data_IF_088476492780
#
_entry.id   IF_088476492780
#
_cell.length_a   1.000
_cell.length_b   1.000
_cell.length_c   1.000
_cell.angle_alpha   90.00
_cell.angle_beta   90.00
_cell.angle_gamma   90.00
#
_symmetry.space_group_name_H-M   'P 1'
#
loop_
_entity.id
_entity.type
_entity.pdbx_description
1 polymer ?
#
# COMPACT_ATOMS: atom_id res chain seq x y z
N UNK A 1 9.42 59.29 24.94
CA UNK A 1 9.07 58.20 24.03
C UNK A 1 9.67 59.30 22.92
N UNK A 2 10.99 58.61 22.21
CA UNK A 2 10.67 59.79 20.45
C UNK A 2 9.94 60.24 19.72
N UNK A 3 9.12 61.27 19.61
CA UNK A 3 8.23 61.42 18.17
C UNK A 3 9.13 61.39 17.47
N UNK A 4 8.19 59.95 16.84
CA UNK A 4 8.54 59.82 15.28
C UNK A 4 7.95 60.07 14.76
N UNK A 5 7.25 61.29 14.23
CA UNK A 5 6.85 62.09 13.55
C UNK A 5 7.13 62.06 12.27
N UNK A 6 7.18 60.95 11.79
CA UNK A 6 7.27 60.74 10.34
C UNK A 6 6.85 61.54 9.47
N UNK A 7 7.21 62.84 8.71
CA UNK A 7 6.71 63.38 7.92
C UNK A 7 6.08 62.97 6.73
N UNK A 8 4.89 63.79 6.03
CA UNK A 8 4.23 63.52 5.04
C UNK A 8 5.54 62.86 3.88
N UNK A 9 6.56 63.89 3.87
CA UNK A 9 7.46 63.61 2.66
C UNK A 9 8.66 62.47 2.89
N UNK A 10 8.70 61.94 4.24
CA UNK A 10 9.64 60.69 4.43
C UNK A 10 8.64 59.45 4.10
N UNK A 11 7.15 59.30 4.30
CA UNK A 11 6.64 58.51 4.16
C UNK A 11 5.67 58.28 2.44
N UNK A 12 5.94 59.72 2.32
CA UNK A 12 5.53 59.33 0.49
C UNK A 12 6.84 59.16 -0.35
N UNK A 13 8.07 59.33 0.31
CA UNK A 13 9.64 58.33 -0.42
C UNK A 13 9.57 57.25 -0.27
N UNK A 14 8.51 56.31 0.57
CA UNK A 14 8.84 55.10 1.21
C UNK A 14 8.16 54.23 -0.25
N UNK A 15 6.72 54.74 0.07
CA UNK A 15 5.84 54.18 -1.08
C UNK A 15 6.53 54.65 -2.63
N UNK A 16 7.27 55.51 -2.96
CA UNK A 16 7.73 55.92 -4.37
C UNK A 16 9.06 54.56 -4.34
N UNK A 17 9.41 54.61 -3.11
CA UNK A 17 10.83 53.19 -2.63
C UNK A 17 10.18 51.74 -3.46
N UNK A 18 8.96 51.61 -2.80
CA UNK A 18 8.65 50.49 -2.98
C UNK A 18 7.53 50.21 -4.14
N UNK A 19 7.11 50.99 -4.72
CA UNK A 19 6.61 51.33 -6.35
C UNK A 19 7.54 51.01 -7.08
N UNK A 20 8.73 51.46 -7.01
CA UNK A 20 10.22 51.47 -7.84
C UNK A 20 10.92 50.12 -8.04
N UNK A 21 10.59 49.64 -6.31
CA UNK A 21 11.36 48.43 -6.66
C UNK A 21 10.33 46.84 -7.00
N UNK A 22 9.01 47.29 -6.84
CA UNK A 22 8.43 46.38 -7.07
C UNK A 22 8.38 46.11 -8.97
N UNK A 23 8.51 47.17 -9.63
CA UNK A 23 8.38 47.24 -10.96
C UNK A 23 10.06 47.15 -11.25
N UNK A 24 11.48 47.11 -10.21
CA UNK A 24 12.26 46.29 -10.45
C UNK A 24 12.62 44.99 -10.48
N UNK A 25 11.38 44.23 -9.71
CA UNK A 25 11.76 42.87 -9.41
C UNK A 25 11.14 42.00 -10.73
N UNK A 26 10.71 42.57 -11.13
CA UNK A 26 10.10 42.03 -12.97
C UNK A 26 9.64 40.74 -12.75
N UNK A 27 9.18 40.24 -11.95
CA UNK A 27 8.31 38.78 -11.11
C UNK A 27 6.52 39.20 -11.60
N UNK A 28 6.68 39.52 -12.72
CA UNK A 28 5.04 39.22 -13.63
C UNK A 28 3.71 38.16 -12.48
N UNK A 29 4.05 38.34 -11.15
CA UNK A 29 3.21 37.59 -10.38
C UNK A 29 2.07 38.02 -9.94
N UNK A 30 1.23 37.79 -9.53
CA UNK A 30 0.17 38.05 -8.45
C UNK A 30 0.77 39.23 -7.36
N UNK A 31 1.58 39.33 -7.09
CA UNK A 31 2.34 40.26 -6.24
C UNK A 31 2.04 41.82 -7.10
N UNK A 32 2.86 41.38 -8.43
CA UNK A 32 2.58 42.70 -9.11
C UNK A 32 1.51 43.14 -9.55
N UNK A 33 0.57 42.22 -9.60
CA UNK A 33 -1.10 42.80 -10.40
C UNK A 33 -2.19 43.35 -9.01
N UNK A 34 -1.75 42.63 -7.75
CA UNK A 34 -2.12 42.94 -7.03
C UNK A 34 -1.90 44.45 -6.18
N UNK A 35 -0.68 44.15 -5.85
CA UNK A 35 -0.33 45.44 -5.29
C UNK A 35 0.48 47.08 -5.83
N UNK A 36 0.85 46.41 -6.79
CA UNK A 36 1.13 47.74 -7.92
C UNK A 36 0.51 48.74 -7.79
N UNK A 37 -0.57 48.42 -8.24
CA UNK A 37 -1.67 49.57 -8.62
C UNK A 37 -1.71 50.31 -7.25
N UNK A 38 -2.03 49.59 -6.05
CA UNK A 38 -2.22 50.52 -4.55
C UNK A 38 -1.23 51.04 -4.44
N UNK A 39 0.32 50.73 -4.45
CA UNK A 39 1.23 51.11 -3.78
C UNK A 39 1.56 52.44 -4.88
N UNK A 40 1.27 52.51 -6.09
CA UNK A 40 1.37 53.87 -7.41
C UNK A 40 0.24 54.68 -6.98
N UNK A 41 -0.96 54.01 -6.64
CA UNK A 41 -1.85 55.12 -5.53
C UNK A 41 -1.40 55.62 -4.63
N UNK A 42 -1.23 55.32 -3.47
CA UNK A 42 -0.63 55.99 -2.54
C UNK A 42 0.57 56.79 -2.54
N UNK A 43 1.57 56.79 -3.76
CA UNK A 43 2.63 57.17 -4.42
C UNK A 43 2.02 58.85 -4.34
N UNK A 44 1.07 58.30 -5.40
CA UNK A 44 0.51 59.25 -6.26
C UNK A 44 -0.32 60.72 -5.78
N UNK A 45 -1.30 59.97 -4.90
CA UNK A 45 -1.69 60.82 -3.61
C UNK A 45 -0.65 61.38 -2.44
N UNK A 46 0.06 60.62 -1.95
CA UNK A 46 1.16 61.15 -0.92
C UNK A 46 1.74 62.45 -1.55
N UNK A 47 2.07 62.27 -3.07
CA UNK A 47 2.89 62.92 -3.43
C UNK A 47 1.69 64.98 -3.87
N UNK A 48 0.72 64.24 -4.34
CA UNK A 48 -0.03 65.20 -4.24
C UNK A 48 -0.36 65.98 -2.90
N UNK A 49 -0.76 65.52 -1.49
CA UNK A 49 -1.05 65.68 -0.02
C UNK A 49 0.54 66.90 -0.04
N UNK A 50 1.27 66.66 -0.10
CA UNK A 50 2.34 67.47 0.10
C UNK A 50 2.49 69.01 -0.03
N UNK A 51 1.82 69.17 -1.41
CA UNK A 51 1.20 70.31 -1.95
C UNK A 51 -0.15 70.80 -2.52
N UNK A 52 -0.76 70.15 -1.30
CA UNK A 52 -2.62 70.74 -1.51
C UNK A 52 -2.58 71.68 -0.88
N UNK A 53 -2.09 72.08 0.89
CA UNK A 53 -1.81 73.06 1.83
C UNK A 53 -3.01 72.09 2.43
N UNK A 54 -2.65 70.89 3.25
CA UNK A 54 -3.49 70.31 4.04
C UNK A 54 -3.41 70.94 5.66
N UNK A 55 -4.42 70.69 6.10
CA UNK A 55 -4.42 71.31 8.15
C UNK A 55 -3.64 70.16 8.51
N UNK A 56 -3.03 70.55 9.74
CA UNK A 56 -2.18 69.59 10.36
C UNK A 56 -2.78 68.21 10.89
N UNK A 57 -4.21 68.50 11.24
CA UNK A 57 -5.08 67.27 11.25
C UNK A 57 -4.86 66.32 10.46
N UNK A 58 -5.55 67.06 8.97
CA UNK A 58 -5.51 65.91 7.62
C UNK A 58 -4.36 65.54 7.43
N UNK A 59 -3.21 65.93 7.89
CA UNK A 59 -1.96 65.24 7.26
C UNK A 59 -1.57 64.14 8.39
N UNK A 60 -1.77 64.56 9.57
CA UNK A 60 -1.98 63.78 10.73
C UNK A 60 -2.86 62.55 10.19
N UNK A 61 -3.62 62.20 10.01
CA UNK A 61 -4.78 61.28 9.27
C UNK A 61 -4.05 60.21 8.41
N UNK A 62 -3.30 61.28 7.20
CA UNK A 62 -2.87 60.41 6.23
C UNK A 62 -1.58 60.06 6.16
N UNK A 63 -0.96 60.71 7.22
CA UNK A 63 0.54 60.18 8.01
C UNK A 63 -0.19 58.68 8.57
N UNK A 64 -0.71 58.72 9.31
CA UNK A 64 -1.31 57.53 10.52
C UNK A 64 -1.84 56.27 9.24
N UNK A 65 -2.13 56.32 8.52
CA UNK A 65 -2.63 55.17 7.59
C UNK A 65 -2.17 54.88 6.43
N UNK A 66 -1.18 55.95 5.73
CA UNK A 66 0.26 55.87 5.23
C UNK A 66 0.90 54.42 6.00
N UNK A 67 1.46 54.88 7.36
CA UNK A 67 2.29 53.87 8.04
C UNK A 67 1.36 52.68 8.47
N UNK A 68 0.29 52.78 8.87
CA UNK A 68 -0.72 51.40 8.75
C UNK A 68 -0.35 50.39 7.63
N UNK A 69 -0.64 51.44 6.21
CA UNK A 69 -0.60 50.79 4.99
C UNK A 69 0.74 50.39 4.80
N UNK A 70 1.64 50.57 5.39
CA UNK A 70 3.34 50.26 5.17
C UNK A 70 3.40 48.79 5.63
N UNK A 71 2.99 48.41 6.78
CA UNK A 71 2.67 47.45 8.03
C UNK A 71 1.99 46.45 7.30
N UNK A 72 1.36 46.82 7.08
CA UNK A 72 0.03 45.98 5.98
C UNK A 72 0.92 45.61 4.65
N UNK A 73 1.57 46.01 4.28
CA UNK A 73 2.64 45.73 3.07
C UNK A 73 3.74 45.14 3.61
N UNK A 74 4.56 45.23 4.67
CA UNK A 74 5.54 44.26 5.13
C UNK A 74 4.85 42.77 5.59
N UNK A 75 3.91 43.12 6.15
CA UNK A 75 2.76 41.58 6.30
C UNK A 75 2.69 40.92 5.09
N UNK A 76 2.20 41.26 4.08
CA UNK A 76 1.96 41.17 2.86
C UNK A 76 2.94 39.96 2.02
N UNK A 77 4.39 40.58 2.34
CA UNK A 77 5.13 39.99 2.09
C UNK A 77 5.76 38.63 2.83
N UNK A 78 5.67 38.68 3.94
CA UNK A 78 5.05 37.52 4.72
C UNK A 78 4.63 36.24 4.68
N UNK A 79 3.43 36.63 4.46
CA UNK A 79 2.09 35.75 4.64
C UNK A 79 1.68 35.14 3.15
N UNK A 80 0.70 33.90 3.52
CA UNK A 80 0.22 33.16 2.28
C UNK A 80 -1.33 33.21 2.37
N UNK A 81 -1.56 32.86 1.34
CA UNK A 81 -3.09 32.44 0.80
C UNK A 81 -4.25 33.62 1.35
N UNK A 82 -5.02 33.14 2.80
CA UNK A 82 -5.87 33.81 3.49
C UNK A 82 -5.27 35.15 4.16
N UNK A 83 -4.29 34.65 4.58
CA UNK A 83 -3.43 36.39 5.05
C UNK A 83 -3.17 37.28 4.43
N UNK A 84 -2.89 36.75 3.40
CA UNK A 84 -1.55 37.38 2.11
C UNK A 84 -3.07 38.41 1.69
N UNK A 85 -4.40 37.58 1.17
CA UNK A 85 -5.10 38.28 0.98
C UNK A 85 -5.92 39.74 2.10
N UNK A 86 -5.88 39.14 2.93
CA UNK A 86 -5.94 40.02 4.39
C UNK A 86 -5.09 41.39 4.63
N UNK A 87 -4.25 41.20 4.14
CA UNK A 87 -2.98 42.10 4.16
C UNK A 87 -3.31 43.12 3.20
N UNK A 88 -3.61 42.80 1.94
CA UNK A 88 -3.64 43.37 0.59
C UNK A 88 -5.25 44.27 1.20
N UNK A 89 -5.93 43.53 1.37
CA UNK A 89 -7.05 44.09 1.92
C UNK A 89 -7.15 45.36 3.11
N UNK A 90 -6.32 45.16 3.88
CA UNK A 90 -5.49 45.89 4.75
C UNK A 90 -4.88 47.47 3.97
N UNK A 91 -4.33 47.43 3.38
CA UNK A 91 -3.50 48.17 2.37
C UNK A 91 -4.48 49.14 1.31
N UNK A 92 -5.71 48.05 1.06
CA UNK A 92 -6.57 48.97 0.53
C UNK A 92 -7.31 50.18 1.55
N UNK A 93 -7.65 49.75 2.54
CA UNK A 93 -8.46 50.28 3.37
C UNK A 93 -8.24 51.59 3.83
N UNK A 94 -6.44 51.53 4.30
CA UNK A 94 -6.22 53.02 4.56
C UNK A 94 -6.10 53.83 3.26
N UNK A 95 -6.26 53.49 2.34
CA UNK A 95 -6.58 54.84 0.96
C UNK A 95 -8.21 55.47 1.34
N UNK A 96 -8.45 54.82 1.85
CA UNK A 96 -9.93 55.51 2.24
C UNK A 96 -9.71 56.87 2.77
N UNK A 97 -8.57 57.19 3.73
CA UNK A 97 -8.56 58.28 4.59
C UNK A 97 -8.25 59.45 3.06
N UNK A 98 -7.96 59.03 2.36
CA UNK A 98 -8.27 60.31 0.92
C UNK A 98 -9.41 60.47 0.59
N UNK A 99 -10.26 59.65 0.66
CA UNK A 99 -11.98 60.15 -0.18
C UNK A 99 -12.20 60.54 1.28
N UNK A 100 -11.93 60.55 2.56
CA UNK A 100 -12.67 61.47 3.74
C UNK A 100 -11.64 62.87 3.15
N UNK A 101 -10.52 62.88 3.26
CA UNK A 101 -9.72 64.00 3.19
C UNK A 101 -10.36 64.95 1.84
N UNK A 102 -10.98 64.39 1.11
CA UNK A 102 -11.49 65.05 -0.81
C UNK A 102 -12.80 65.82 -0.18
N UNK A 103 -13.40 64.97 0.46
CA UNK A 103 -14.52 65.50 1.21
C UNK A 103 -14.67 66.71 1.53
N UNK A 104 -13.84 66.58 2.80
CA UNK A 104 -13.78 67.84 3.70
C UNK A 104 -13.34 68.85 2.68
N UNK A 105 -11.94 69.30 1.65
CA UNK A 105 -11.91 70.34 0.45
C UNK A 105 -12.76 70.59 -0.03
N UNK A 106 -13.69 69.68 -0.56
CA UNK A 106 -14.95 69.83 -1.23
C UNK A 106 -15.99 70.59 -0.26
N UNK A 107 -16.15 70.29 0.71
CA UNK A 107 -16.98 70.85 1.47
C UNK A 107 -16.33 72.65 1.91
N UNK A 108 -15.08 72.59 1.73
CA UNK A 108 -14.19 73.65 2.30
C UNK A 108 -14.01 74.91 0.96
N UNK A 109 -15.08 74.63 -0.07
CA UNK A 109 -15.22 75.02 -1.19
C UNK A 109 -13.57 75.08 -2.69
N UNK A 110 -13.11 74.13 -2.21
CA UNK A 110 -12.15 73.91 -2.94
C UNK A 110 -13.29 72.95 -4.55
N UNK A 111 -12.26 73.00 -6.12
CA UNK A 111 -12.38 72.53 -6.82
C UNK A 111 -12.75 71.18 -7.02
N UNK A 112 -13.92 70.32 -7.59
CA UNK A 112 -13.39 68.89 -7.44
C UNK A 112 -12.72 68.30 -8.21
N UNK A 113 -12.94 69.35 -9.34
CA UNK A 113 -11.82 68.80 -10.70
C UNK A 113 -10.66 68.67 -10.33
N UNK A 114 -9.88 69.46 -9.57
CA UNK A 114 -8.29 69.22 -8.33
C UNK A 114 -8.16 67.54 -8.11
N UNK A 115 -9.33 67.38 -7.43
CA UNK A 115 -8.98 65.47 -7.08
C UNK A 115 -9.37 64.49 -7.89
N UNK A 116 -10.45 64.75 -9.12
CA UNK A 116 -10.64 63.67 -9.70
C UNK A 116 -10.09 62.49 -10.43
N UNK A 117 -8.49 63.06 -11.17
CA UNK A 117 -7.23 62.05 -11.08
C UNK A 117 -7.16 61.20 -9.68
N UNK A 118 -6.81 61.73 -8.94
CA UNK A 118 -6.63 60.92 -8.04
C UNK A 118 -7.71 59.75 -7.56
N UNK A 119 -8.99 60.27 -7.43
CA UNK A 119 -9.90 59.29 -7.08
C UNK A 119 -10.48 58.06 -7.79
N UNK A 120 -10.04 58.35 -9.20
CA UNK A 120 -10.14 57.77 -10.49
C UNK A 120 -9.23 56.89 -10.32
N UNK A 121 -7.83 57.00 -9.80
CA UNK A 121 -6.57 55.76 -9.01
C UNK A 121 -6.79 55.43 -8.28
N UNK A 122 -7.71 55.29 -7.82
CA UNK A 122 -8.01 55.08 -6.08
C UNK A 122 -8.92 54.31 -6.37
N UNK A 123 -9.60 54.27 -6.70
CA UNK A 123 -11.27 53.09 -7.45
C UNK A 123 -10.55 52.44 -8.31
N UNK A 124 -9.74 52.47 -9.63
CA UNK A 124 -9.10 52.04 -10.53
C UNK A 124 -7.82 50.71 -9.63
N UNK A 125 -7.20 51.04 -8.83
CA UNK A 125 -6.26 50.43 -7.94
C UNK A 125 -7.17 49.64 -6.89
N UNK A 126 -8.15 49.84 -6.44
CA UNK A 126 -9.17 49.50 -5.33
C UNK A 126 -10.22 47.96 -6.31
N UNK A 127 -10.34 48.77 -7.29
CA UNK A 127 -11.01 47.29 -8.60
C UNK A 127 -10.13 46.09 -8.99
N UNK A 128 -8.99 46.55 -8.90
CA UNK A 128 -7.94 45.91 -9.40
C UNK A 128 -7.34 44.95 -8.36
N UNK A 129 -7.57 45.30 -7.18
CA UNK A 129 -6.91 45.08 -5.85
C UNK A 129 -8.14 44.10 -5.63
N UNK A 130 -9.12 44.13 -5.55
CA UNK A 130 -10.13 43.26 -5.46
C UNK A 130 -10.78 42.09 -6.51
N UNK A 131 -10.18 42.29 -7.64
CA UNK A 131 -9.95 41.19 -8.59
C UNK A 131 -9.15 40.44 -8.23
N UNK A 132 -7.91 40.25 -7.47
CA UNK A 132 -6.75 39.53 -7.30
C UNK A 132 -6.62 38.80 -5.81
N UNK A 133 -7.68 39.57 -4.85
CA UNK A 133 -7.87 39.44 -3.95
C UNK A 133 -8.94 38.01 -3.86
N UNK A 134 -10.03 37.93 -4.77
CA UNK A 134 -10.63 37.03 -5.39
C UNK A 134 -10.21 35.79 -5.68
N UNK A 135 -9.07 35.96 -6.45
CA UNK A 135 -8.57 34.85 -7.15
C UNK A 135 -7.50 34.20 -5.86
N UNK A 136 -7.04 34.95 -5.34
CA UNK A 136 -5.74 34.13 -3.87
C UNK A 136 -6.89 33.75 -3.19
N UNK A 137 -7.98 33.74 -2.79
CA UNK A 137 -8.65 33.49 -2.31
C UNK A 137 -9.35 32.06 -2.44
N UNK A 138 -9.62 32.33 -3.85
CA UNK A 138 -10.27 30.88 -4.76
C UNK A 138 -8.75 30.38 -4.88
N UNK A 139 -8.22 30.27 -4.96
CA UNK A 139 -7.04 29.49 -5.03
C UNK A 139 -6.18 29.28 -4.38
N UNK A 140 -6.52 29.49 -2.56
CA UNK A 140 -5.93 29.25 -1.67
C UNK A 140 -7.17 28.01 -1.20
N UNK A 141 -8.43 28.22 -1.24
CA UNK A 141 -9.22 27.25 -0.78
C UNK A 141 -9.23 25.98 -1.70
N UNK A 142 -8.97 26.47 -2.46
CA UNK A 142 -8.81 25.08 -3.53
C UNK A 142 -7.77 24.25 -3.78
N UNK A 143 -6.52 24.74 -3.00
CA UNK A 143 -5.34 23.92 -2.69
C UNK A 143 -5.57 23.08 -1.26
N UNK A 144 -5.97 23.70 -0.24
CA UNK A 144 -6.44 23.34 0.99
C UNK A 144 -7.27 22.00 0.85
N UNK A 145 -8.40 22.19 -0.46
CA UNK A 145 -9.36 21.20 -0.52
C UNK A 145 -8.42 20.01 -1.10
N UNK A 146 -7.49 20.14 -1.87
CA UNK A 146 -6.65 19.21 -2.68
C UNK A 146 -5.84 18.33 -2.10
N UNK A 147 -4.74 19.17 -0.71
CA UNK A 147 -3.94 19.00 0.07
C UNK A 147 -5.21 18.24 0.93
N UNK A 148 -5.92 18.13 1.12
CA UNK A 148 -7.28 16.87 2.19
C UNK A 148 -7.55 15.68 1.40
N UNK A 149 -8.08 16.27 0.50
CA UNK A 149 -8.39 15.30 -0.94
C UNK A 149 -6.97 14.08 -1.04
N UNK A 150 -5.67 14.61 -0.83
CA UNK A 150 -4.47 14.11 -1.28
C UNK A 150 -4.24 13.06 -0.17
N UNK A 151 -4.49 13.52 0.88
CA UNK A 151 -4.33 12.95 2.49
C UNK A 151 -5.54 12.03 2.34
N UNK A 152 -6.64 12.10 1.96
CA UNK A 152 -8.01 11.10 2.54
C UNK A 152 -7.31 10.19 1.01
N UNK A 153 -7.21 10.54 0.28
CA UNK A 153 -6.90 9.19 -1.13
C UNK A 153 -5.23 8.15 -0.46
N UNK A 154 -4.58 9.34 -0.22
CA UNK A 154 -3.24 8.17 0.77
C UNK A 154 -3.73 7.19 2.11
N UNK A 155 -4.18 7.75 2.81
CA UNK A 155 -4.93 6.73 3.94
C UNK A 155 -6.12 5.59 3.03
N UNK A 156 -6.57 5.91 2.31
CA UNK A 156 -7.68 5.09 1.94
C UNK A 156 -6.48 4.02 0.56
N UNK A 157 -5.55 4.41 0.39
CA UNK A 157 -4.18 3.80 -0.27
C UNK A 157 -3.94 2.79 0.90
N UNK A 158 -3.65 3.37 1.73
CA UNK A 158 -2.85 2.67 2.97
C UNK A 158 -3.79 1.23 3.16
N UNK A 159 -4.99 1.93 3.77
CA UNK A 159 -6.04 0.70 4.14
C UNK A 159 -6.26 -0.35 3.27
N UNK A 160 -6.33 -0.03 1.77
CA UNK A 160 -6.59 -0.73 0.64
C UNK A 160 -5.46 -1.97 0.46
N UNK A 161 -4.45 -1.17 0.86
CA UNK A 161 -3.08 -2.76 0.87
C UNK A 161 -3.01 -3.11 2.10
N UNK A 162 -3.86 -2.65 3.27
CA UNK A 162 -3.95 -3.61 4.63
C UNK A 162 -4.97 -4.91 4.37
N UNK A 163 -5.69 -4.55 4.02
CA UNK A 163 -6.81 -5.57 3.57
C UNK A 163 -6.33 -6.66 2.60
N UNK A 164 -5.91 -5.86 1.31
CA UNK A 164 -4.84 -7.03 0.32
C UNK A 164 -4.02 -7.91 1.10
N UNK A 165 -3.25 -7.23 2.05
CA UNK A 165 -2.22 -8.30 2.56
C UNK A 165 -3.25 -9.27 3.59
N UNK A 166 -4.26 -8.76 4.29
CA UNK A 166 -5.21 -9.33 5.46
C UNK A 166 -5.92 -10.52 4.15
N UNK A 167 -6.54 -10.10 3.09
CA UNK A 167 -7.21 -11.02 2.16
C UNK A 167 -6.03 -12.39 1.71
N UNK A 168 -4.98 -11.95 1.64
CA UNK A 168 -3.88 -13.13 0.57
C UNK A 168 -3.73 -13.98 1.97
N UNK A 169 -3.23 -13.63 3.37
CA UNK A 169 -3.08 -14.55 4.46
C UNK A 169 -4.32 -15.76 4.40
N UNK A 170 -5.49 -14.95 4.42
CA UNK A 170 -6.39 -15.61 4.44
C UNK A 170 -6.73 -16.50 3.78
N UNK A 171 -6.35 -16.33 2.30
CA UNK A 171 -6.52 -17.52 1.07
C UNK A 171 -5.00 -18.21 0.93
N UNK A 172 -4.29 -17.98 1.57
CA UNK A 172 -3.18 -18.47 2.02
C UNK A 172 -3.34 -20.21 2.71
N UNK A 173 -4.01 -19.20 4.19
CA UNK A 173 -4.62 -19.86 5.25
C UNK A 173 -5.24 -21.15 4.58
N UNK A 174 -6.81 -20.53 3.96
CA UNK A 174 -7.97 -21.80 3.48
C UNK A 174 -7.37 -22.81 2.39
N UNK A 175 -6.40 -21.94 1.35
CA UNK A 175 -5.68 -23.41 0.89
C UNK A 175 -4.76 -24.19 1.14
N UNK A 176 -4.05 -23.64 1.99
CA UNK A 176 -3.07 -24.41 2.78
C UNK A 176 -4.33 -25.77 3.68
N UNK A 177 -5.18 -25.00 4.26
CA UNK A 177 -6.19 -25.74 4.92
C UNK A 177 -6.99 -26.99 4.16
N UNK A 178 -7.20 -26.15 3.44
CA UNK A 178 -7.85 -27.54 2.09
C UNK A 178 -6.79 -28.58 1.38
N UNK A 179 -5.69 -28.34 1.44
CA UNK A 179 -4.78 -29.42 0.72
C UNK A 179 -4.30 -30.35 2.28
N UNK A 180 -4.21 -29.81 3.52
CA UNK A 180 -4.25 -30.62 4.37
C UNK A 180 -4.91 -31.68 4.63
N UNK A 181 -6.29 -30.98 4.66
CA UNK A 181 -7.40 -32.13 4.43
C UNK A 181 -7.58 -32.95 3.62
N UNK A 182 -6.90 -33.08 2.09
CA UNK A 182 -7.01 -33.95 0.75
C UNK A 182 -5.95 -35.21 0.95
N UNK A 183 -4.61 -34.19 1.54
CA UNK A 183 -3.63 -35.47 2.06
C UNK A 183 -3.81 -36.19 3.44
N UNK A 184 -4.53 -35.59 4.32
CA UNK A 184 -5.10 -36.39 5.54
C UNK A 184 -6.24 -37.58 4.66
N UNK A 185 -7.01 -37.48 3.87
CA UNK A 185 -8.02 -38.09 3.65
C UNK A 185 -7.62 -39.57 2.77
N UNK A 186 -6.15 -38.76 2.03
CA UNK A 186 -5.82 -39.66 1.17
C UNK A 186 -4.79 -40.95 1.57
N UNK A 187 -4.08 -40.16 2.94
CA UNK A 187 -3.73 -41.07 3.81
C UNK A 187 -4.38 -41.86 4.74
N UNK A 188 -5.16 -41.23 5.22
CA UNK A 188 -6.20 -42.18 5.53
C UNK A 188 -7.19 -43.66 5.14
N UNK A 189 -7.67 -43.35 3.77
CA UNK A 189 -8.22 -43.75 2.35
C UNK A 189 -7.09 -45.02 1.90
N UNK A 190 -5.87 -44.84 2.21
CA UNK A 190 -4.93 -45.79 1.41
C UNK A 190 -4.55 -46.36 2.57
N UNK A 191 -4.47 -46.11 3.85
CA UNK A 191 -4.14 -47.06 5.08
C UNK A 191 -5.07 -47.97 4.76
N UNK A 192 -6.18 -47.43 5.17
CA UNK A 192 -7.31 -48.85 5.10
C UNK A 192 -7.21 -49.21 3.84
N UNK A 193 -6.78 -49.19 2.66
CA UNK A 193 -6.89 -49.82 1.37
C UNK A 193 -5.79 -50.87 2.10
N UNK A 194 -4.43 -50.63 2.47
CA UNK A 194 -3.36 -51.62 2.88
C UNK A 194 -3.62 -52.28 3.69
N UNK A 195 -4.46 -52.26 4.54
CA UNK A 195 -4.75 -53.42 5.38
C UNK A 195 -5.89 -54.08 4.91
N UNK A 196 -7.25 -53.55 4.22
CA UNK A 196 -7.80 -55.00 3.31
C UNK A 196 -6.87 -55.43 2.45
N UNK A 197 -6.19 -54.61 1.71
CA UNK A 197 -5.47 -55.92 1.12
C UNK A 197 -4.36 -57.07 1.83
N UNK A 198 -4.01 -56.42 2.95
CA UNK A 198 -3.16 -57.73 3.73
C UNK A 198 -4.32 -58.54 4.34
N UNK A 199 -5.41 -58.43 4.91
CA UNK A 199 -6.32 -59.01 5.07
C UNK A 199 -6.90 -60.10 3.63
N UNK A 200 -6.66 -60.05 2.27
CA UNK A 200 -7.00 -60.33 1.15
C UNK A 200 -5.71 -61.62 1.12
N UNK A 201 -4.66 -61.07 1.28
CA UNK A 201 -3.58 -61.76 0.98
C UNK A 201 -3.15 -62.80 1.72
N UNK A 202 -3.53 -62.34 3.33
CA UNK A 202 -3.75 -63.46 4.62
C UNK A 202 -4.69 -64.66 4.66
N UNK A 203 -5.80 -63.57 3.85
CA UNK A 203 -7.16 -64.60 3.12
C UNK A 203 -6.47 -66.30 2.15
N UNK A 204 -5.68 -65.36 0.93
CA UNK A 204 -5.46 -66.10 -0.26
C UNK A 204 -4.36 -67.02 0.37
N UNK A 205 -3.29 -66.46 1.19
CA UNK A 205 -2.27 -67.81 1.99
C UNK A 205 -3.24 -68.61 2.77
N UNK A 206 -3.95 -68.53 3.39
CA UNK A 206 -4.66 -69.12 4.23
C UNK A 206 -5.50 -70.96 3.81
N UNK A 207 -6.53 -70.32 2.37
CA UNK A 207 -6.82 -71.11 1.52
C UNK A 207 -5.97 -71.96 0.64
N UNK A 208 -4.83 -71.15 0.23
CA UNK A 208 -3.47 -71.81 -0.56
C UNK A 208 -3.07 -72.89 0.86
N UNK A 209 -2.85 -72.76 1.63
CA UNK A 209 -2.24 -73.86 2.94
C UNK A 209 -3.24 -74.92 3.32
N UNK A 210 -4.42 -74.60 3.21
CA UNK A 210 -5.76 -75.08 3.00
C UNK A 210 -6.08 -76.11 2.08
N UNK A 211 -5.71 -76.01 0.91
CA UNK A 211 -5.99 -76.71 -0.13
C UNK A 211 -4.82 -77.82 -0.46
N UNK A 212 -3.84 -76.75 -0.01
CA UNK A 212 -3.05 -77.73 0.20
C UNK A 212 -2.55 -79.23 0.73
N UNK A 213 -3.01 -78.85 2.08
CA UNK A 213 -2.96 -79.71 3.15
C UNK A 213 -4.01 -80.68 2.50
N UNK A 214 -5.48 -80.52 2.18
CA UNK A 214 -6.88 -81.24 2.07
C UNK A 214 -6.63 -82.07 0.43
N UNK A 215 -5.60 -81.60 -0.35
CA UNK A 215 -5.13 -82.31 -1.66
C UNK A 215 -4.07 -83.30 -1.04
N UNK A 216 -3.08 -83.32 0.27
CA UNK A 216 -2.20 -83.95 0.91
C UNK A 216 -2.65 -85.15 1.62
N UNK A 217 -4.39 -84.85 2.23
CA UNK A 217 -4.51 -86.06 2.80
C UNK A 217 -5.72 -86.89 1.99
N UNK A 218 -6.33 -85.99 0.63
CA UNK A 218 -7.26 -86.83 0.20
C UNK A 218 -6.93 -87.72 -0.75
N UNK A 219 -5.67 -86.96 -1.37
CA UNK A 219 -4.86 -88.13 -2.10
C UNK A 219 -3.29 -88.70 -2.26
N UNK A 220 -2.73 -89.46 -1.11
CA UNK A 220 -2.12 -89.90 -0.49
C UNK A 220 -2.67 -91.76 -0.92
N UNK A 221 -2.06 -91.90 -1.90
CA UNK A 221 -2.52 -93.43 -2.68
C UNK A 221 -1.64 -94.19 -0.99
N UNK A 222 -2.46 -95.18 -1.24
CA UNK A 222 -2.55 -96.52 0.09
C UNK A 222 -1.55 -97.07 -0.69
N UNK A 223 -0.44 -97.67 0.35
CA UNK A 223 1.00 -98.28 -0.14
C UNK A 223 0.84 -99.17 -1.39
N UNK A 224 0.81 -99.19 -2.68
CA UNK A 224 1.11 -100.15 -3.83
C UNK A 224 0.22 -99.37 -5.12
N UNK A 225 -0.47 -98.27 -4.63
CA UNK A 225 -1.48 -98.00 -5.54
C UNK A 225 -0.49 -96.68 -6.90
N UNK A 226 -1.34 -96.65 -8.01
CA UNK A 226 -0.59 -96.02 -9.02
C UNK A 226 -0.81 -94.44 -8.72
N UNK A 227 0.28 -93.89 -9.05
CA UNK A 227 0.43 -92.10 -8.38
C UNK A 227 -0.61 -91.53 -10.13
N UNK A 228 -1.48 -91.03 -9.87
CA UNK A 228 -2.48 -89.83 -10.87
C UNK A 228 -1.51 -88.68 -11.24
N UNK A 229 -0.44 -88.60 -12.07
CA UNK A 229 0.24 -87.72 -12.02
C UNK A 229 -0.52 -86.38 -12.98
N UNK A 230 -1.72 -86.70 -13.47
CA UNK A 230 -2.62 -85.16 -14.12
C UNK A 230 -3.09 -84.55 -13.32
N UNK A 231 -3.81 -85.25 -12.03
CA UNK A 231 -4.13 -84.82 -10.99
C UNK A 231 -3.07 -83.72 -10.01
N UNK A 232 -2.22 -84.66 -10.10
CA UNK A 232 -1.04 -83.46 -9.41
C UNK A 232 -0.52 -82.45 -10.08
N UNK A 233 0.12 -82.28 -11.28
CA UNK A 233 0.13 -81.19 -12.29
C UNK A 233 -1.23 -80.11 -12.25
N UNK A 234 -2.50 -80.49 -12.17
CA UNK A 234 -3.45 -79.83 -11.93
C UNK A 234 -3.07 -79.10 -10.63
N UNK A 235 -3.33 -79.90 -9.45
CA UNK A 235 -3.35 -79.14 -8.04
C UNK A 235 -2.29 -78.00 -7.96
N UNK A 236 -1.22 -78.56 -8.19
CA UNK A 236 0.54 -77.67 -8.57
C UNK A 236 0.12 -76.10 -9.49
N UNK A 237 -0.77 -76.54 -10.56
CA UNK A 237 -1.02 -75.43 -11.59
C UNK A 237 -1.90 -74.18 -10.91
N UNK A 238 -3.33 -74.76 -9.72
CA UNK A 238 -4.12 -73.83 -8.75
C UNK A 238 -3.28 -73.65 -7.81
N UNK A 239 -2.23 -74.35 -6.85
CA UNK A 239 -1.22 -73.59 -5.95
C UNK A 239 -0.55 -72.73 -6.45
N UNK A 240 0.44 -72.61 -7.58
CA UNK A 240 0.86 -71.62 -8.11
C UNK A 240 0.31 -70.66 -8.44
N UNK A 241 -1.32 -70.71 -9.21
CA UNK A 241 -2.04 -69.43 -9.62
C UNK A 241 -2.69 -68.72 -8.01
N UNK A 242 -2.83 -69.48 -7.13
CA UNK A 242 -3.39 -68.80 -5.81
C UNK A 242 -2.09 -68.36 -4.98
N UNK A 243 -0.62 -68.56 -4.93
CA UNK A 243 0.32 -68.17 -4.70
C UNK A 243 0.91 -67.12 -5.44
N UNK A 244 0.57 -66.60 -6.76
CA UNK A 244 1.10 -65.60 -8.04
C UNK A 244 0.14 -64.67 -7.40
N UNK A 245 -1.34 -64.83 -7.45
CA UNK A 245 -2.35 -64.28 -6.72
C UNK A 245 -1.89 -63.27 -5.27
N UNK A 246 -1.62 -64.50 -4.14
CA UNK A 246 -1.21 -64.12 -3.07
C UNK A 246 0.17 -62.73 -3.07
N UNK A 247 0.83 -63.15 -3.66
CA UNK A 247 2.10 -62.15 -4.19
C UNK A 247 1.73 -60.89 -4.72
N UNK A 248 0.77 -60.41 -5.72
CA UNK A 248 0.10 -59.67 -6.07
C UNK A 248 -0.54 -58.75 -4.87
N UNK A 249 -1.20 -59.14 -4.43
CA UNK A 249 -2.24 -58.56 -3.36
C UNK A 249 -0.99 -58.28 -2.41
N UNK A 250 0.03 -58.75 -1.82
CA UNK A 250 1.17 -58.00 -1.02
C UNK A 250 1.54 -57.32 -1.48
N UNK A 251 2.27 -57.18 -2.93
CA UNK A 251 2.55 -56.04 -3.25
C UNK A 251 2.07 -55.12 -3.75
N UNK A 252 0.62 -54.97 -4.03
CA UNK A 252 -0.39 -54.04 -3.84
C UNK A 252 -0.75 -53.74 -1.78
N UNK A 253 -0.60 -53.99 -1.42
CA UNK A 253 -0.36 -53.82 0.34
C UNK A 253 0.23 -53.28 0.74
N UNK A 254 1.69 -53.63 0.07
CA UNK A 254 2.96 -52.39 0.03
C UNK A 254 2.58 -51.44 -0.23
N UNK A 255 2.74 -50.73 -1.39
CA UNK A 255 1.99 -49.79 -2.62
C UNK A 255 1.03 -48.84 -1.54
N UNK A 256 0.31 -49.19 -1.61
CA UNK A 256 -0.79 -48.50 -0.62
C UNK A 256 -0.06 -47.87 0.72
N UNK A 257 0.28 -48.68 1.31
CA UNK A 257 1.09 -48.59 2.72
C UNK A 257 2.34 -46.79 2.23
N UNK A 258 3.16 -47.65 1.35
CA UNK A 258 3.85 -46.29 0.86
C UNK A 258 3.03 -45.02 0.58
N UNK A 259 1.83 -45.00 -0.39
CA UNK A 259 0.79 -43.99 -0.69
C UNK A 259 0.54 -43.24 0.92
N UNK A 260 0.18 -44.35 1.71
CA UNK A 260 0.00 -43.88 3.07
C UNK A 260 0.64 -42.72 3.95
N UNK A 261 1.98 -43.56 3.84
CA UNK A 261 3.51 -42.70 4.47
C UNK A 261 3.72 -41.49 4.13
N UNK A 262 4.02 -41.62 1.82
CA UNK A 262 4.22 -40.13 1.84
C UNK A 262 3.22 -39.36 1.78
N UNK A 263 2.10 -39.22 1.49
CA UNK A 263 1.06 -38.70 2.12
C UNK A 263 0.84 -38.25 3.56
N UNK A 264 0.85 -38.92 4.43
CA UNK A 264 1.23 -38.36 5.90
C UNK A 264 2.61 -37.15 6.28
N UNK A 265 3.78 -37.39 5.10
CA UNK A 265 5.27 -36.84 5.10
C UNK A 265 4.42 -35.76 4.60
N UNK A 266 3.68 -35.57 3.41
CA UNK A 266 3.44 -34.11 2.58
C UNK A 266 2.15 -33.48 3.86
N UNK A 267 1.50 -33.90 4.38
CA UNK A 267 0.29 -33.11 5.43
C UNK A 267 1.35 -32.48 6.41
N UNK A 268 2.29 -33.66 7.06
CA UNK A 268 3.38 -32.36 8.14
C UNK A 268 4.02 -32.03 7.51
N UNK A 269 4.93 -31.96 6.31
CA UNK A 269 5.22 -30.65 6.06
C UNK A 269 4.84 -29.59 5.62
N UNK A 270 3.43 -29.50 5.16
CA UNK A 270 2.38 -28.65 5.01
C UNK A 270 1.92 -27.85 6.25
N UNK A 271 1.89 -28.33 7.55
CA UNK A 271 1.45 -27.73 8.60
C UNK A 271 3.07 -26.87 9.45
N UNK A 272 4.27 -27.63 8.78
CA UNK A 272 5.60 -27.04 9.32
C UNK A 272 5.78 -25.80 8.44
N UNK A 273 5.60 -26.11 7.24
CA UNK A 273 5.80 -25.55 6.00
C UNK A 273 6.05 -23.48 5.97
N UNK A 274 4.36 -23.16 6.36
CA UNK A 274 4.06 -21.87 6.54
C UNK A 274 4.70 -21.59 7.94
N UNK A 275 5.07 -22.00 8.79
CA UNK A 275 5.77 -21.59 9.77
C UNK A 275 7.56 -21.42 9.61
N UNK A 276 8.18 -22.20 8.99
CA UNK A 276 9.47 -22.26 8.75
C UNK A 276 9.34 -21.10 7.37
N UNK A 277 8.57 -20.77 6.70
CA UNK A 277 8.79 -20.08 5.21
C UNK A 277 8.92 -18.63 5.69
N UNK A 278 8.12 -18.28 6.88
CA UNK A 278 7.40 -16.77 7.48
C UNK A 278 8.52 -16.09 8.25
N UNK A 279 9.36 -16.94 8.59
CA UNK A 279 10.98 -17.00 9.41
C UNK A 279 12.19 -16.46 8.55
N UNK A 280 11.97 -16.64 7.16
CA UNK A 280 12.65 -16.21 6.09
C UNK A 280 12.45 -14.44 5.57
N UNK A 281 13.18 -13.59 6.40
CA UNK A 281 13.10 -12.31 5.36
C UNK A 281 13.92 -11.58 4.55
N UNK A 282 14.64 -12.92 3.01
CA UNK A 282 15.00 -12.65 2.14
C UNK A 282 13.78 -12.99 1.25
N UNK A 283 13.20 -12.14 0.45
CA UNK A 283 11.63 -12.60 -0.12
C UNK A 283 12.10 -13.54 -1.88
N UNK A 284 13.71 -13.39 -2.15
CA UNK A 284 13.92 -14.27 -3.41
C UNK A 284 14.17 -15.68 -2.71
N UNK A 285 14.87 -15.99 -1.70
CA UNK A 285 15.35 -17.60 -0.36
C UNK A 285 13.80 -18.10 -0.61
N UNK A 286 12.82 -16.89 0.17
CA UNK A 286 11.00 -17.31 0.35
C UNK A 286 10.50 -18.21 -0.69
N UNK A 287 10.43 -17.10 -2.26
CA UNK A 287 9.90 -17.64 -3.38
C UNK A 287 10.08 -19.00 -3.38
N UNK A 288 11.88 -19.46 -3.92
CA UNK A 288 12.61 -20.54 -3.81
C UNK A 288 11.72 -21.52 -2.96
N UNK A 289 12.08 -21.51 -1.92
CA UNK A 289 11.48 -22.36 -0.81
C UNK A 289 9.99 -22.83 -1.50
N UNK A 290 8.95 -21.75 -1.69
CA UNK A 290 7.78 -21.92 -2.13
C UNK A 290 7.61 -23.26 -3.55
N UNK A 291 8.55 -22.11 -4.28
CA UNK A 291 8.57 -23.15 -5.92
C UNK A 291 9.29 -24.67 -5.32
N UNK A 292 10.22 -25.02 -4.38
CA UNK A 292 10.85 -26.22 -4.10
C UNK A 292 9.70 -27.05 -3.80
N UNK A 293 9.00 -26.75 -3.01
CA UNK A 293 7.49 -27.63 -1.76
C UNK A 293 6.73 -27.42 -3.11
N UNK A 294 6.58 -26.61 -3.46
CA UNK A 294 5.15 -26.82 -5.06
C UNK A 294 5.74 -27.94 -5.93
N UNK A 295 6.97 -28.03 -6.46
CA UNK A 295 7.02 -28.85 -6.99
C UNK A 295 7.35 -30.36 -6.25
N UNK A 296 7.55 -30.70 -4.61
CA UNK A 296 7.32 -31.42 -3.71
C UNK A 296 6.21 -31.93 -3.99
N UNK A 297 5.33 -31.05 -3.83
CA UNK A 297 3.98 -31.62 -3.49
C UNK A 297 2.69 -31.73 -4.83
N UNK A 298 3.48 -31.68 -5.66
CA UNK A 298 3.32 -31.92 -7.11
C UNK A 298 4.05 -33.12 -7.89
N UNK A 299 4.79 -33.36 -7.81
CA UNK A 299 5.42 -34.64 -7.98
C UNK A 299 4.80 -35.92 -7.22
N UNK A 300 4.73 -36.76 -8.25
CA UNK A 300 4.24 -38.32 -7.86
C UNK A 300 4.85 -38.59 -6.89
N UNK A 301 3.91 -39.40 -6.34
CA UNK A 301 4.70 -40.85 -4.93
C UNK A 301 5.55 -41.06 -5.20
N UNK A 302 7.10 -41.30 -4.68
CA UNK A 302 7.99 -41.78 -5.12
C UNK A 302 7.76 -43.42 -5.07
N UNK A 303 7.49 -44.04 -6.90
CA UNK A 303 7.98 -45.36 -6.80
C UNK A 303 9.38 -45.92 -7.03
N UNK A 304 9.73 -46.58 -5.70
CA UNK A 304 10.66 -46.57 -5.26
C UNK A 304 10.86 -48.43 -4.87
N UNK A 305 11.59 -48.95 -5.37
CA UNK A 305 11.78 -50.32 -5.10
C UNK A 305 11.71 -50.43 -3.89
N UNK A 306 11.77 -51.68 -2.65
CA UNK A 306 11.63 -51.62 -1.59
C UNK A 306 13.51 -51.71 -1.15
N UNK A 307 13.76 -50.33 -0.28
CA UNK A 307 14.51 -50.20 0.55
C UNK A 307 14.08 -50.37 2.15
N UNK A 308 14.96 -50.26 3.07
CA UNK A 308 14.70 -50.01 4.37
C UNK A 308 14.51 -48.58 4.86
N UNK A 309 14.69 -47.59 3.78
CA UNK A 309 14.39 -46.25 4.00
C UNK A 309 13.00 -44.82 3.77
N UNK A 310 12.48 -45.82 3.71
CA UNK A 310 10.89 -45.14 3.36
C UNK A 310 10.63 -44.44 4.85
N UNK A 311 11.29 -44.37 5.71
CA UNK A 311 10.71 -43.42 7.07
C UNK A 311 10.37 -41.67 6.52
N UNK A 312 9.15 -41.87 6.98
CA UNK A 312 8.93 -40.17 7.47
C UNK A 312 10.01 -38.92 7.62
N UNK A 313 10.72 -39.57 7.90
CA UNK A 313 12.45 -38.84 8.79
C UNK A 313 13.55 -38.50 7.71
N UNK A 314 13.35 -39.56 6.46
CA UNK A 314 14.33 -39.50 5.48
C UNK A 314 13.65 -38.31 4.68
N UNK A 315 12.32 -38.63 4.51
CA UNK A 315 11.45 -37.60 3.47
C UNK A 315 11.50 -36.15 3.49
N UNK A 316 11.55 -35.81 5.32
CA UNK A 316 12.16 -34.87 5.50
C UNK A 316 13.00 -33.83 5.09
N UNK A 317 14.07 -34.88 5.60
CA UNK A 317 15.41 -34.14 5.61
C UNK A 317 16.16 -33.97 3.96
N UNK A 318 15.64 -33.64 3.03
CA UNK A 318 16.33 -33.20 1.65
C UNK A 318 15.95 -31.75 1.92
N UNK A 319 14.60 -31.36 2.75
CA UNK A 319 13.93 -29.87 2.87
C UNK A 319 14.79 -28.91 3.70
N UNK A 320 15.15 -30.03 4.91
CA UNK A 320 15.88 -29.38 6.17
C UNK A 320 17.36 -29.11 5.40
N UNK A 321 18.11 -29.79 4.90
CA UNK A 321 19.14 -29.69 4.70
C UNK A 321 19.58 -28.70 3.64
N UNK A 322 18.54 -28.40 2.73
CA UNK A 322 18.48 -26.98 1.57
C UNK A 322 18.04 -26.18 2.07
N UNK A 323 17.47 -25.78 3.63
CA UNK A 323 17.05 -24.67 4.17
C UNK A 323 18.37 -24.58 4.70
N UNK A 324 18.94 -25.65 5.21
CA UNK A 324 19.68 -25.04 6.07
C UNK A 324 21.32 -24.17 5.63
N UNK A 325 21.06 -24.52 3.82
CA UNK A 325 22.68 -24.34 2.97
C UNK A 325 21.85 -23.26 2.59
N UNK A 326 21.02 -22.66 2.48
CA UNK A 326 20.45 -21.23 2.05
C UNK A 326 20.52 -20.20 3.57
N UNK A 327 20.00 -20.91 4.20
CA UNK A 327 20.56 -19.73 5.78
C UNK A 327 22.39 -19.72 5.70
N UNK A 328 23.25 -20.59 5.44
CA UNK A 328 24.55 -20.58 5.93
C UNK A 328 25.36 -19.72 4.56
N UNK A 329 24.92 -19.40 3.35
CA UNK A 329 24.73 -18.77 2.34
C UNK A 329 24.46 -17.21 2.15
N UNK A 330 23.83 -16.45 3.30
CA UNK A 330 23.26 -15.30 3.93
C UNK A 330 24.09 -15.02 5.07
#
# INVERSE_FOLDING_TARGET
MPENTTDLATVAKVFVKVATDLHRSGDNGIDELAMLPLIEAWATTLEWAKTAGLTPEQEEGIVSAAQEAQEAYSTYELVHGKNKADALAAVRGYLDVFSAVFGELRRAGRPGAEFEPYEARISKAADQSAQVVGVVTYVSDRTLQLDQAISETQEAAREAKEALMHAERAATRSATSALERSFETTAKSSEKAAWWFRGLTLGTLVLTASLGLWFMIDHTPPVGGNVDWYGVIYRLAILSALAALSAYLARQATHYRRLATWARGIEIQLKAFLGFVNEIKDEDARQTMYALFGKRVLEAPPEGKSGADDSITNIIQPIIENAAKLRANN
#
